data_IF_871656319738
#
_entry.id   IF_871656319738
#
_cell.length_a   1.000
_cell.length_b   1.000
_cell.length_c   1.000
_cell.angle_alpha   90.00
_cell.angle_beta   90.00
_cell.angle_gamma   90.00
#
_symmetry.space_group_name_H-M   'P 1'
#
loop_
_entity.id
_entity.type
_entity.pdbx_description
1 polymer ?
#
# COMPACT_ATOMS: atom_id res chain seq x y z
N UNK A 1 -5.67 4.27 6.84
CA UNK A 1 -4.30 5.01 7.52
C UNK A 1 -3.94 3.93 8.41
N UNK A 2 -4.86 4.22 9.81
CA UNK A 2 -3.95 2.92 10.88
C UNK A 2 -3.60 1.78 11.03
N UNK A 3 -4.62 0.93 10.22
CA UNK A 3 -4.04 -0.11 9.81
C UNK A 3 -2.81 -0.43 9.15
N UNK A 4 -2.26 0.30 8.01
CA UNK A 4 -1.17 0.70 7.60
C UNK A 4 0.02 0.74 8.30
N UNK A 5 -0.49 1.73 9.42
CA UNK A 5 1.04 1.85 10.41
C UNK A 5 1.46 1.10 10.82
N UNK A 6 0.11 0.21 11.63
CA UNK A 6 0.27 -1.07 12.35
C UNK A 6 1.20 -1.46 11.55
N UNK A 7 1.06 -2.34 10.46
CA UNK A 7 1.61 -3.04 9.55
C UNK A 7 2.88 -2.89 9.10
N UNK A 8 2.86 -1.30 8.70
CA UNK A 8 4.28 -0.80 8.27
C UNK A 8 5.14 -1.08 9.57
N UNK A 9 4.58 -0.71 10.97
CA UNK A 9 5.97 -0.82 12.42
C UNK A 9 6.02 -2.14 12.12
N UNK A 10 5.36 -3.40 12.29
CA UNK A 10 5.57 -4.38 11.87
C UNK A 10 6.42 -5.40 11.33
N UNK A 11 6.28 -5.10 9.84
CA UNK A 11 7.07 -5.55 8.68
C UNK A 11 7.81 -4.60 8.49
N UNK A 12 7.79 -3.60 8.06
CA UNK A 12 8.45 -3.14 7.91
C UNK A 12 8.80 -2.99 6.34
N UNK A 13 7.50 -3.18 5.27
CA UNK A 13 8.04 -3.15 3.95
C UNK A 13 8.46 -1.75 2.96
N UNK A 14 8.55 -2.17 1.99
CA UNK A 14 9.30 -0.68 1.12
C UNK A 14 7.76 -0.39 0.34
N UNK A 15 6.73 -1.07 0.15
CA UNK A 15 5.55 -1.13 -0.69
C UNK A 15 4.50 -1.74 0.09
N UNK A 16 3.13 -0.94 0.28
CA UNK A 16 2.27 -1.58 -0.04
C UNK A 16 1.67 -1.65 -0.63
N UNK A 17 0.92 -2.48 -1.01
CA UNK A 17 -0.04 -2.39 -2.55
C UNK A 17 -1.61 -2.90 -2.15
N UNK A 18 -2.57 -1.51 -2.95
CA UNK A 18 -3.74 -1.39 -2.27
C UNK A 18 -4.64 -2.11 -3.63
N UNK A 19 -5.28 -3.36 -2.77
CA UNK A 19 -6.19 -4.36 -3.86
C UNK A 19 -7.76 -4.14 -3.79
N UNK A 20 -8.34 -4.78 -4.39
CA UNK A 20 -10.03 -4.97 -4.22
C UNK A 20 -10.39 -3.63 -5.36
N UNK A 21 -11.74 -3.51 -5.22
CA UNK A 21 -12.47 -2.58 -5.97
C UNK A 21 -12.00 -1.05 -5.87
N UNK A 22 -11.46 -0.35 -4.93
CA UNK A 22 -11.17 0.59 -4.10
C UNK A 22 -9.85 1.10 -4.60
N UNK A 23 -9.28 0.32 -5.66
CA UNK A 23 -7.84 0.48 -5.69
C UNK A 23 -8.41 0.72 -7.48
N UNK A 24 -9.63 1.66 -7.87
CA UNK A 24 -9.97 2.07 -8.96
C UNK A 24 -10.09 3.73 -8.86
N UNK A 25 -9.92 4.28 -7.68
CA UNK A 25 -10.06 5.39 -7.29
C UNK A 25 -9.16 5.88 -6.50
N UNK A 26 -7.94 5.41 -6.74
CA UNK A 26 -6.61 4.89 -6.03
C UNK A 26 -6.00 6.82 -5.79
N UNK A 27 -6.33 7.59 -7.61
CA UNK A 27 -5.71 8.73 -7.64
C UNK A 27 -6.83 9.74 -6.48
N UNK A 28 -7.81 9.27 -6.13
CA UNK A 28 -8.41 10.21 -4.93
C UNK A 28 -7.55 10.86 -4.20
N UNK A 29 -6.65 9.23 -3.21
CA UNK A 29 -6.49 9.33 -2.06
C UNK A 29 -5.12 8.91 -1.43
N UNK A 30 -4.62 8.32 -2.34
CA UNK A 30 -3.40 7.55 -2.09
C UNK A 30 -1.93 8.68 -1.73
N UNK A 31 -2.26 9.83 -2.33
CA UNK A 31 -1.12 10.82 -2.18
C UNK A 31 -1.23 10.99 -0.40
N UNK A 32 -2.69 11.18 -0.14
CA UNK A 32 -2.58 11.62 1.12
C UNK A 32 -2.99 10.51 2.35
N UNK A 33 -3.16 9.27 1.93
CA UNK A 33 -2.92 8.13 3.04
C UNK A 33 -1.38 7.93 2.80
N UNK A 34 -0.17 8.27 1.56
CA UNK A 34 0.98 8.00 1.72
C UNK A 34 1.64 9.35 2.91
N UNK A 35 0.86 10.36 2.66
CA UNK A 35 1.87 11.45 3.74
C UNK A 35 1.25 11.11 4.95
N UNK A 36 -0.20 10.80 5.23
CA UNK A 36 -0.80 10.05 6.51
C UNK A 36 0.01 9.21 7.56
N UNK A 37 0.12 8.34 6.63
CA UNK A 37 1.29 7.35 6.96
C UNK A 37 2.44 7.11 7.31
N UNK A 38 3.37 8.12 6.92
CA UNK A 38 4.79 8.56 7.04
C UNK A 38 4.80 9.05 7.91
N UNK A 39 3.94 10.53 7.93
CA UNK A 39 4.23 11.07 9.16
C UNK A 39 4.01 10.58 10.41
N UNK A 40 3.43 9.12 10.74
CA UNK A 40 3.17 8.19 11.85
C UNK A 40 3.67 7.49 12.29
N UNK A 41 4.34 6.03 10.75
CA UNK A 41 5.28 5.00 11.43
C UNK A 41 6.33 5.51 11.77
N UNK A 42 6.86 4.53 12.20
CA UNK A 42 8.49 4.30 12.96
C UNK A 42 9.62 4.73 11.92
N UNK A 43 10.48 5.75 12.42
CA UNK A 43 11.03 5.86 11.26
C UNK A 43 10.31 7.38 10.62
N UNK A 44 9.51 7.01 10.27
CA UNK A 44 8.50 8.60 9.34
C UNK A 44 9.37 8.94 8.35
N UNK A 45 9.28 10.14 7.99
CA UNK A 45 9.54 10.64 6.38
C UNK A 45 11.47 10.28 5.91
N UNK A 46 12.35 10.01 6.86
CA UNK A 46 13.46 9.24 6.95
C UNK A 46 13.50 7.75 6.79
N UNK A 47 12.53 7.21 6.77
CA UNK A 47 12.54 5.44 5.94
C UNK A 47 10.78 5.64 5.32
N UNK A 48 10.62 5.91 4.30
CA UNK A 48 9.38 5.86 3.83
C UNK A 48 9.02 4.30 3.45
N UNK A 49 7.43 4.65 3.74
CA UNK A 49 6.98 3.25 2.86
C UNK A 49 5.84 3.77 1.85
N UNK A 50 6.45 3.04 0.79
CA UNK A 50 5.47 3.81 -0.84
C UNK A 50 4.46 3.33 -0.45
N UNK A 51 2.95 3.56 -1.29
CA UNK A 51 1.98 2.92 -1.04
C UNK A 51 1.72 2.95 -2.53
N UNK A 52 0.71 2.01 -3.08
CA UNK A 52 0.67 1.88 -4.53
C UNK A 52 -0.82 1.12 -4.67
N UNK A 53 -1.62 1.50 -6.33
CA UNK A 53 -2.75 0.70 -6.25
C UNK A 53 -2.46 -0.61 -7.28
N UNK A 54 -3.22 -1.56 -6.78
CA UNK A 54 -2.56 -2.80 -7.43
C UNK A 54 -3.25 -2.34 -9.24
N UNK A 55 -2.34 -2.84 -9.82
CA UNK A 55 -2.12 -2.69 -11.40
C UNK A 55 -3.48 -3.69 -12.48
N UNK A 56 -3.60 -4.82 -11.62
CA UNK A 56 -4.04 -6.14 -12.18
C UNK A 56 -5.36 -6.71 -11.58
N UNK A 57 -6.00 -5.61 -10.89
CA UNK A 57 -7.35 -5.71 -10.20
C UNK A 57 -7.41 -7.51 -9.97
N UNK A 58 -8.85 -7.95 -10.56
CA UNK A 58 -9.29 -9.22 -10.65
C UNK A 58 -8.63 -10.32 -11.06
N UNK A 59 -6.97 -10.21 -11.79
CA UNK A 59 -6.37 -10.73 -12.65
C UNK A 59 -5.18 -11.27 -11.96
N UNK A 60 -5.08 -10.41 -10.86
CA UNK A 60 -3.76 -10.46 -9.96
C UNK A 60 -3.46 -11.27 -9.55
N UNK A 61 -4.86 -12.50 -9.04
CA UNK A 61 -4.85 -14.08 -8.55
C UNK A 61 -4.80 -15.10 -9.80
N UNK A 62 -5.37 -15.01 -10.83
CA UNK A 62 -5.05 -15.58 -12.18
C UNK A 62 -3.59 -15.89 -12.06
N UNK A 63 -2.75 -14.45 -12.31
CA UNK A 63 -1.72 -14.09 -13.00
C UNK A 63 -0.85 -15.03 -11.53
N UNK A 64 -0.87 -14.71 -10.85
CA UNK A 64 0.07 -14.87 -9.67
C UNK A 64 -0.32 -16.53 -9.50
N UNK A 65 -0.88 -17.39 -9.32
CA UNK A 65 -1.27 -18.66 -10.11
C UNK A 65 -0.40 -19.45 -10.67
N UNK A 66 -0.57 -18.65 -11.98
CA UNK A 66 0.32 -19.76 -13.37
C UNK A 66 1.71 -19.21 -12.77
N UNK A 67 2.04 -18.57 -12.10
CA UNK A 67 3.31 -18.32 -11.89
C UNK A 67 4.09 -19.28 -10.52
N UNK A 68 3.38 -19.25 -10.00
CA UNK A 68 4.01 -20.41 -9.08
C UNK A 68 3.75 -22.41 -9.43
#
# INVERSE_FOLDING_TARGET
GEGLITIGNILRPEVIVIGGGISKSADLYISYLEDYVNDRVYGGKSLPIHIAAAKYGNDAGMIGATLL
#
